data_IF_947839160945
#
_entry.id   IF_947839160945
#
_cell.length_a   1.000
_cell.length_b   1.000
_cell.length_c   1.000
_cell.angle_alpha   90.00
_cell.angle_beta   90.00
_cell.angle_gamma   90.00
#
_symmetry.space_group_name_H-M   'P 1'
#
loop_
_entity.id
_entity.type
_entity.pdbx_description
1 polymer ?
#
# COMPACT_ATOMS: atom_id res chain seq x y z
N UNK A 1 -28.52 -2.56 -11.39
CA UNK A 1 -28.15 -0.87 -12.53
C UNK A 1 -27.09 -0.61 -12.04
N UNK A 2 -26.05 0.25 -12.64
CA UNK A 2 -24.85 0.96 -12.30
C UNK A 2 -25.59 1.92 -11.28
N UNK A 3 -24.87 2.55 -10.40
CA UNK A 3 -24.95 3.70 -9.80
C UNK A 3 -23.94 4.75 -10.54
N UNK A 4 -24.41 6.21 -10.50
CA UNK A 4 -23.38 7.43 -11.30
C UNK A 4 -22.42 7.75 -10.32
N UNK A 5 -22.39 6.79 -9.08
CA UNK A 5 -21.58 7.32 -7.82
C UNK A 5 -20.71 6.24 -6.89
N UNK A 6 -19.97 6.95 -6.44
CA UNK A 6 -18.95 5.56 -5.65
C UNK A 6 -19.80 5.56 -4.32
N UNK A 7 -20.64 4.68 -3.90
CA UNK A 7 -21.07 4.31 -2.37
C UNK A 7 -20.81 3.09 -1.80
N UNK A 8 -20.21 3.65 -0.68
CA UNK A 8 -20.22 2.51 0.74
C UNK A 8 -21.43 2.22 1.19
N UNK A 9 -21.76 1.18 0.89
CA UNK A 9 -23.12 0.36 1.60
C UNK A 9 -22.73 -0.57 3.12
N UNK A 10 -22.90 -0.11 4.18
CA UNK A 10 -23.05 -1.12 5.19
C UNK A 10 -23.96 -1.33 6.06
N UNK A 11 -24.40 -2.73 6.13
CA UNK A 11 -25.76 -2.89 6.88
C UNK A 11 -25.01 -3.89 7.82
N UNK A 12 -25.40 -3.30 8.95
CA UNK A 12 -24.86 -4.28 10.29
C UNK A 12 -26.01 -4.61 11.31
N UNK A 13 -26.26 -5.73 11.90
CA UNK A 13 -26.96 -6.23 12.79
C UNK A 13 -26.89 -5.14 14.21
N UNK A 14 -27.79 -4.42 15.22
CA UNK A 14 -28.05 -4.47 16.51
C UNK A 14 -28.59 -4.33 17.20
N UNK A 15 -28.88 -3.96 18.03
CA UNK A 15 -29.74 -4.31 19.37
C UNK A 15 -29.90 -6.16 20.11
N UNK A 16 -30.92 -6.24 20.59
CA UNK A 16 -31.16 -7.78 20.99
C UNK A 16 -30.76 -8.78 20.33
N UNK A 17 -30.27 -9.74 20.69
CA UNK A 17 -30.76 -11.02 19.16
C UNK A 17 -31.75 -12.00 19.77
N UNK A 18 -33.12 -11.71 19.31
CA UNK A 18 -34.22 -12.50 18.90
C UNK A 18 -34.18 -14.04 18.36
N UNK A 19 -33.82 -15.44 19.64
CA UNK A 19 -33.53 -16.34 19.48
C UNK A 19 -34.60 -17.19 18.58
N UNK A 20 -36.21 -16.95 18.60
CA UNK A 20 -37.01 -17.31 18.13
C UNK A 20 -36.90 -16.88 16.67
N UNK A 21 -36.77 -16.05 16.67
CA UNK A 21 -36.57 -15.76 15.20
C UNK A 21 -35.36 -15.49 14.27
N UNK A 22 -33.91 -16.18 15.01
CA UNK A 22 -32.54 -16.30 14.82
C UNK A 22 -31.74 -15.19 14.39
N UNK A 23 -32.00 -14.06 14.77
CA UNK A 23 -32.51 -12.40 13.99
C UNK A 23 -31.83 -11.60 15.14
N UNK A 24 -31.34 -10.16 14.90
CA UNK A 24 -31.17 -9.13 15.64
C UNK A 24 -32.51 -8.40 14.96
N UNK A 25 -32.84 -7.44 16.38
CA UNK A 25 -34.59 -6.83 16.25
C UNK A 25 -34.47 -5.51 15.24
N UNK A 26 -32.82 -5.11 15.39
CA UNK A 26 -32.85 -3.75 14.53
C UNK A 26 -31.20 -3.98 13.36
N UNK A 27 -31.28 -3.15 12.88
CA UNK A 27 -30.48 -2.97 11.86
C UNK A 27 -30.12 -1.33 11.92
N UNK A 28 -28.38 -1.04 11.86
CA UNK A 28 -27.77 0.30 11.62
C UNK A 28 -27.33 0.10 10.03
N UNK A 29 -27.81 0.96 9.25
CA UNK A 29 -28.18 1.00 8.01
C UNK A 29 -26.88 2.29 7.36
N UNK A 30 -25.56 2.29 7.40
CA UNK A 30 -24.59 3.48 6.76
C UNK A 30 -24.65 3.36 5.48
N UNK A 31 -24.85 4.43 4.87
CA UNK A 31 -24.64 5.12 3.66
C UNK A 31 -23.70 6.39 3.48
N UNK A 32 -23.05 5.68 3.03
CA UNK A 32 -21.54 7.01 2.25
C UNK A 32 -21.77 6.97 0.90
N UNK A 33 -21.73 8.73 0.34
CA UNK A 33 -20.70 8.90 -1.38
C UNK A 33 -19.66 8.99 -1.15
N UNK A 34 -18.63 8.94 -2.00
CA UNK A 34 -17.41 9.40 -2.00
C UNK A 34 -17.40 11.08 -3.12
N UNK A 35 -16.82 12.07 -2.62
CA UNK A 35 -17.30 13.57 -3.10
C UNK A 35 -15.66 13.41 -4.08
N UNK A 36 -16.08 12.74 -4.97
CA UNK A 36 -15.39 12.30 -6.43
C UNK A 36 -14.42 13.31 -6.35
N UNK A 37 -14.96 14.86 -6.87
CA UNK A 37 -13.88 16.00 -7.14
C UNK A 37 -13.36 16.63 -5.84
N UNK A 38 -13.61 16.11 -4.96
CA UNK A 38 -12.37 16.48 -3.54
C UNK A 38 -12.01 15.65 -3.12
N UNK A 39 -11.86 14.00 -3.59
CA UNK A 39 -10.91 13.05 -3.53
C UNK A 39 -9.82 13.52 -4.55
N UNK A 40 -10.40 13.55 -5.88
CA UNK A 40 -9.51 13.80 -6.56
C UNK A 40 -8.38 15.10 -6.90
N UNK A 41 -8.72 16.60 -5.82
CA UNK A 41 -8.27 17.76 -5.83
C UNK A 41 -7.23 17.38 -5.07
N UNK A 42 -7.71 16.43 -3.74
CA UNK A 42 -6.53 15.63 -2.50
C UNK A 42 -5.15 14.94 -3.06
N UNK A 43 -5.77 13.81 -4.06
CA UNK A 43 -4.74 13.13 -4.73
C UNK A 43 -4.20 14.38 -5.62
N UNK A 44 -4.11 15.18 -6.21
CA UNK A 44 -3.49 15.90 -7.53
C UNK A 44 -3.09 16.93 -6.57
N UNK A 45 -2.70 17.52 -5.26
CA UNK A 45 -2.10 17.95 -4.46
C UNK A 45 -1.47 17.25 -3.73
N UNK A 46 -1.66 15.94 -3.55
CA UNK A 46 -0.32 14.94 -2.62
C UNK A 46 0.75 15.48 -3.23
N UNK A 47 2.04 15.74 -2.28
CA UNK A 47 2.83 15.59 -2.10
C UNK A 47 3.76 13.95 -2.57
N UNK A 48 4.47 13.51 -3.59
CA UNK A 48 4.82 12.62 -3.44
C UNK A 48 6.00 12.67 -2.70
N UNK A 49 5.84 11.01 -1.86
CA UNK A 49 7.18 10.32 -1.37
C UNK A 49 8.63 10.60 -1.40
N UNK A 50 9.55 10.80 -0.60
CA UNK A 50 10.85 10.73 -0.88
C UNK A 50 11.14 9.56 -1.31
N UNK A 51 12.42 8.97 -2.05
CA UNK A 51 12.69 8.10 -2.03
C UNK A 51 13.40 7.23 -0.94
N UNK A 52 13.24 5.65 -1.01
CA UNK A 52 14.27 5.18 0.46
C UNK A 52 15.86 5.57 0.43
N UNK A 53 16.43 5.78 1.46
CA UNK A 53 17.40 5.71 1.50
C UNK A 53 18.42 4.47 1.92
N UNK A 54 19.28 4.75 2.14
CA UNK A 54 20.24 3.39 2.62
C UNK A 54 20.26 1.92 2.69
N UNK A 55 19.58 1.72 0.81
CA UNK A 55 19.18 0.69 1.06
C UNK A 55 20.48 -0.05 0.21
N UNK A 56 20.55 -1.15 0.84
CA UNK A 56 21.74 -2.69 1.25
C UNK A 56 21.37 -3.67 0.80
N UNK A 57 22.31 -4.31 0.15
CA UNK A 57 22.05 -5.82 0.67
C UNK A 57 23.51 -6.53 1.64
N UNK A 58 22.76 -7.32 1.95
CA UNK A 58 23.77 -8.13 3.17
C UNK A 58 23.21 -9.75 3.26
N UNK A 59 24.02 -10.15 1.86
CA UNK A 59 23.67 -11.95 1.91
C UNK A 59 22.62 -11.57 1.00
N UNK A 60 21.31 -12.70 1.38
CA UNK A 60 20.35 -12.57 0.95
C UNK A 60 19.11 -11.75 1.55
N UNK A 61 19.59 -10.79 2.38
CA UNK A 61 18.44 -9.61 2.88
C UNK A 61 18.68 -7.97 1.93
N UNK A 62 17.99 -7.35 1.36
CA UNK A 62 17.82 -6.34 0.99
C UNK A 62 17.35 -5.80 2.39
N UNK A 63 17.57 -4.25 2.69
CA UNK A 63 17.45 -3.83 3.67
C UNK A 63 17.54 -2.21 3.52
N UNK A 64 16.64 -1.18 3.93
CA UNK A 64 16.95 0.42 3.62
C UNK A 64 15.94 1.33 4.79
N UNK A 65 16.10 2.46 4.73
CA UNK A 65 15.86 3.34 5.82
C UNK A 65 14.10 3.83 5.64
N UNK A 66 13.07 3.63 6.57
CA UNK A 66 12.24 4.09 6.36
C UNK A 66 11.41 5.50 6.11
N UNK A 67 11.19 6.05 4.97
CA UNK A 67 10.31 7.05 4.87
C UNK A 67 9.69 7.40 5.75
N UNK A 68 9.64 8.77 6.39
CA UNK A 68 9.32 9.50 7.40
C UNK A 68 7.99 10.25 7.30
N UNK A 69 7.82 11.06 5.85
CA UNK A 69 7.17 11.80 5.25
C UNK A 69 6.22 11.08 4.11
N UNK A 70 4.76 12.05 3.90
CA UNK A 70 4.20 11.88 2.85
C UNK A 70 3.82 10.68 3.18
N UNK A 71 2.65 10.04 4.31
CA UNK A 71 2.14 9.40 4.82
C UNK A 71 1.80 7.74 3.87
N UNK A 72 3.11 7.29 4.06
CA UNK A 72 3.63 5.62 3.69
C UNK A 72 2.85 4.58 4.00
N UNK A 73 2.36 3.84 3.16
CA UNK A 73 1.75 2.90 3.33
C UNK A 73 2.25 1.35 3.29
N UNK A 74 3.42 1.91 2.74
CA UNK A 74 4.52 0.99 2.29
C UNK A 74 5.33 0.90 1.55
N UNK A 75 6.64 -0.29 0.49
CA UNK A 75 7.23 0.03 -0.22
C UNK A 75 6.86 -1.13 -1.41
N UNK A 76 7.25 -0.81 -2.55
CA UNK A 76 7.46 -1.86 -3.78
C UNK A 76 8.78 -1.80 -3.71
N UNK A 77 9.32 -3.36 -4.35
CA UNK A 77 10.55 -3.68 -4.13
C UNK A 77 10.92 -4.06 -5.73
N UNK A 78 11.52 -3.78 -6.44
CA UNK A 78 11.94 -4.06 -7.68
C UNK A 78 13.43 -4.53 -8.06
N UNK A 79 13.50 -5.91 -8.81
CA UNK A 79 14.50 -6.65 -9.14
C UNK A 79 14.90 -6.40 -10.54
N UNK A 80 16.29 -6.65 -10.77
CA UNK A 80 16.48 -6.84 -12.27
C UNK A 80 17.58 -7.92 -12.28
N UNK A 81 17.82 -8.77 -12.55
CA UNK A 81 18.18 -10.15 -13.11
C UNK A 81 19.13 -9.60 -14.16
N UNK A 82 20.62 -10.39 -14.42
CA UNK A 82 21.61 -9.69 -15.03
C UNK A 82 20.65 -9.79 -16.64
N UNK A 83 21.09 -9.24 -17.88
CA UNK A 83 20.73 -9.10 -18.82
C UNK A 83 19.02 -8.40 -18.95
N UNK A 84 18.37 -8.85 -17.92
CA UNK A 84 16.91 -8.31 -17.64
C UNK A 84 16.39 -6.68 -17.19
N UNK A 85 15.37 -6.74 -17.32
CA UNK A 85 14.68 -5.27 -16.77
C UNK A 85 14.24 -5.66 -15.81
N UNK A 86 14.37 -4.34 -14.95
CA UNK A 86 13.56 -4.09 -13.33
C UNK A 86 11.77 -4.54 -13.60
N UNK A 87 11.44 -5.65 -12.91
CA UNK A 87 10.22 -6.18 -12.24
C UNK A 87 9.48 -5.79 -10.82
N UNK A 88 8.46 -5.60 -10.51
CA UNK A 88 7.91 -5.44 -9.35
C UNK A 88 8.18 -7.06 -8.65
N UNK A 89 8.70 -7.23 -7.69
CA UNK A 89 8.56 -8.10 -6.98
C UNK A 89 8.02 -9.08 -6.01
N UNK A 90 7.63 -7.42 -4.82
CA UNK A 90 6.75 -8.00 -3.63
C UNK A 90 6.95 -6.26 -3.28
N UNK A 91 5.78 -6.53 -2.16
CA UNK A 91 6.01 -4.78 -1.52
C UNK A 91 5.67 -5.74 0.03
N UNK A 92 6.41 -4.93 1.10
CA UNK A 92 6.10 -4.34 2.37
C UNK A 92 5.53 -3.27 2.78
N UNK A 93 4.46 -3.23 3.90
CA UNK A 93 3.96 -2.67 4.53
C UNK A 93 4.75 -1.58 5.44
N UNK A 94 4.24 -0.64 5.38
CA UNK A 94 4.98 0.71 6.84
C UNK A 94 4.95 0.03 7.93
N UNK A 95 4.33 -0.85 8.45
CA UNK A 95 4.03 -1.63 9.68
C UNK A 95 5.29 -2.81 9.92
N UNK A 96 5.85 -2.90 8.84
CA UNK A 96 6.66 -3.91 8.62
C UNK A 96 7.88 -3.61 8.61
N UNK A 97 9.13 -4.73 8.60
CA UNK A 97 10.24 -4.57 8.74
C UNK A 97 10.86 -4.16 7.26
N UNK A 98 11.89 -3.02 7.47
CA UNK A 98 12.39 -1.99 6.18
C UNK A 98 13.15 -3.46 5.77
N UNK A 99 12.82 -4.60 5.18
CA UNK A 99 13.54 -5.64 4.24
C UNK A 99 13.25 -6.55 3.99
N UNK A 100 14.04 -7.20 2.83
CA UNK A 100 12.98 -8.24 1.78
C UNK A 100 14.17 -9.63 1.84
N UNK A 101 13.34 -10.88 1.75
CA UNK A 101 14.36 -11.72 1.51
C UNK A 101 14.58 -12.64 -0.02
N UNK A 102 15.68 -12.43 -0.34
CA UNK A 102 15.56 -13.10 -1.89
C UNK A 102 16.88 -14.33 -1.96
N UNK A 103 16.84 -15.20 -1.85
CA UNK A 103 18.03 -16.23 -2.11
C UNK A 103 19.15 -15.57 -2.92
N UNK A 104 18.74 -14.92 -4.21
CA UNK A 104 19.54 -14.65 -5.64
C UNK A 104 19.95 -13.02 -5.12
N UNK A 105 19.58 -12.15 -4.02
CA UNK A 105 19.93 -10.75 -3.84
C UNK A 105 21.28 -10.40 -4.64
N UNK A 106 22.16 -11.35 -3.77
CA UNK A 106 23.71 -10.99 -4.04
C UNK A 106 24.15 -11.01 -5.92
N UNK A 107 23.27 -11.60 -6.97
CA UNK A 107 23.33 -11.90 -8.34
C UNK A 107 22.52 -10.54 -8.73
N UNK A 108 21.97 -10.07 -8.30
CA UNK A 108 21.06 -8.96 -8.76
C UNK A 108 20.96 -7.23 -8.65
N UNK A 109 20.46 -6.84 -9.67
CA UNK A 109 20.47 -5.36 -8.94
C UNK A 109 18.90 -5.01 -8.26
N UNK A 110 18.45 -4.31 -7.45
CA UNK A 110 17.63 -4.14 -6.24
C UNK A 110 17.25 -2.37 -6.62
N UNK A 111 16.00 -2.16 -6.67
CA UNK A 111 15.89 -0.52 -6.13
C UNK A 111 14.51 -0.63 -5.15
N UNK A 112 14.10 0.30 -4.43
CA UNK A 112 12.87 0.58 -3.65
C UNK A 112 12.00 1.94 -3.47
N UNK A 113 10.89 1.98 -3.61
CA UNK A 113 9.86 2.86 -3.57
C UNK A 113 9.54 2.58 -2.81
N UNK A 114 9.14 4.17 -1.93
CA UNK A 114 7.96 4.05 -0.96
C UNK A 114 6.39 4.41 -1.54
N UNK A 115 5.53 3.92 -1.06
CA UNK A 115 4.22 4.31 -1.55
C UNK A 115 3.46 5.07 -0.53
N UNK A 116 2.66 6.22 -0.85
CA UNK A 116 1.29 6.79 -0.11
C UNK A 116 0.26 6.23 -0.08
N UNK A 117 -0.74 6.89 1.03
CA UNK A 117 -2.16 6.50 1.18
C UNK A 117 -2.93 7.03 -0.29
N UNK A 118 -2.45 7.48 -1.28
CA UNK A 118 -3.39 7.84 -2.53
C UNK A 118 -2.52 6.71 -3.19
N UNK A 119 -1.62 5.89 -2.98
CA UNK A 119 -1.13 4.71 -4.07
C UNK A 119 0.16 5.38 -4.98
N UNK A 120 0.29 6.54 -5.12
CA UNK A 120 1.76 7.28 -5.73
C UNK A 120 2.86 6.60 -4.94
N UNK A 121 3.72 6.45 -6.06
CA UNK A 121 5.21 6.17 -5.98
C UNK A 121 6.45 7.21 -5.84
N UNK A 122 7.18 7.25 -4.76
CA UNK A 122 8.62 8.13 -5.02
C UNK A 122 9.27 7.52 -5.96
N UNK A 123 10.19 8.52 -6.38
CA UNK A 123 11.39 8.39 -7.05
C UNK A 123 11.63 7.05 -6.94
N UNK A 124 12.72 5.81 -7.77
CA UNK A 124 13.51 5.22 -7.21
C UNK A 124 14.30 5.11 -6.13
N UNK A 125 14.98 4.41 -5.28
CA UNK A 125 16.33 4.33 -4.17
C UNK A 125 17.57 4.61 -5.24
N UNK A 126 18.57 4.73 -4.64
CA UNK A 126 19.82 4.34 -5.27
C UNK A 126 19.69 2.84 -5.04
N UNK A 127 20.47 2.43 -6.67
CA UNK A 127 20.09 0.79 -6.95
C UNK A 127 21.58 -0.12 -5.58
N UNK A 128 20.90 -0.85 -5.31
CA UNK A 128 21.66 -1.78 -4.62
C UNK A 128 22.08 -3.28 -5.04
N UNK A 129 23.04 -3.55 -5.10
CA UNK A 129 23.81 -4.79 -5.47
C UNK A 129 24.86 -5.45 -4.90
#
# INVERSE_FOLDING_TARGET
>A
GYSKGRHLNLITCTGTFDRSKGTHQERLVVYAELKEEQAMQLENEAKLPDAPTNVKISGDLLSWYAVREGNIIGYRIYKKVPGGTFTHIGSISEYERKSYVDNNASKAHYYVTAVNEYGQESAPSSIAE
#
